data_IF_366437909659
#
_entry.id   IF_366437909659
#
_cell.length_a   1.000
_cell.length_b   1.000
_cell.length_c   1.000
_cell.angle_alpha   90.00
_cell.angle_beta   90.00
_cell.angle_gamma   90.00
#
_symmetry.space_group_name_H-M   'P 1'
#
loop_
_entity.id
_entity.type
_entity.pdbx_description
1 polymer ?
#
# COMPACT_ATOMS: atom_id res chain seq x y z
N UNK A 1 -52.95 -25.68 65.87
CA UNK A 1 -52.13 -26.22 67.18
C UNK A 1 -50.87 -25.26 67.24
N UNK A 2 -51.48 -23.84 67.34
CA UNK A 2 -50.97 -23.44 69.15
C UNK A 2 -48.76 -23.15 68.16
N UNK A 3 -49.25 -22.12 67.98
CA UNK A 3 -48.41 -20.88 68.91
C UNK A 3 -47.43 -20.95 69.53
N UNK A 4 -46.31 -20.25 69.76
CA UNK A 4 -45.77 -19.07 70.54
C UNK A 4 -44.72 -18.56 70.15
N UNK A 5 -44.36 -17.27 70.26
CA UNK A 5 -43.82 -15.90 69.93
C UNK A 5 -42.67 -15.79 71.05
N UNK A 6 -41.71 -16.03 70.85
CA UNK A 6 -40.68 -15.17 71.90
C UNK A 6 -40.23 -13.93 71.10
N UNK A 7 -40.35 -12.93 71.54
CA UNK A 7 -39.60 -11.66 71.54
C UNK A 7 -38.11 -11.86 72.10
N UNK A 8 -36.98 -11.31 71.45
CA UNK A 8 -36.01 -10.90 72.06
C UNK A 8 -35.37 -9.61 71.80
N UNK A 9 -35.09 -9.06 73.19
CA UNK A 9 -34.72 -8.09 73.37
C UNK A 9 -33.63 -7.45 72.68
N UNK A 10 -33.99 -6.21 71.91
CA UNK A 10 -32.99 -4.87 71.44
C UNK A 10 -31.72 -4.68 72.78
N UNK A 11 -30.54 -5.01 72.37
CA UNK A 11 -29.10 -3.99 72.90
C UNK A 11 -28.72 -3.36 71.92
N UNK A 12 -28.90 -1.99 72.10
CA UNK A 12 -28.28 -0.90 71.43
C UNK A 12 -26.71 -1.28 72.10
N UNK A 13 -25.92 -0.61 71.36
CA UNK A 13 -24.39 -0.36 71.65
C UNK A 13 -24.04 0.87 70.81
N UNK A 14 -23.50 1.91 70.61
CA UNK A 14 -23.02 2.75 70.35
C UNK A 14 -21.40 2.78 70.00
N UNK A 15 -20.94 2.76 68.76
CA UNK A 15 -19.44 3.50 68.17
C UNK A 15 -18.81 2.61 67.67
N UNK A 16 -18.68 3.00 66.55
CA UNK A 16 -18.17 2.31 65.26
C UNK A 16 -18.08 3.17 64.25
N UNK A 17 -17.40 4.31 63.70
CA UNK A 17 -17.55 5.12 62.30
C UNK A 17 -16.45 4.19 61.79
N UNK A 18 -16.86 3.52 60.76
CA UNK A 18 -16.21 2.48 59.50
C UNK A 18 -16.31 3.59 58.33
N UNK A 19 -14.73 4.62 58.46
CA UNK A 19 -14.54 5.17 57.08
C UNK A 19 -14.88 4.09 55.84
N UNK A 20 -16.09 4.71 55.32
CA UNK A 20 -15.96 3.92 53.70
C UNK A 20 -15.05 4.36 53.09
N UNK A 21 -13.91 4.61 52.70
CA UNK A 21 -12.96 4.66 51.54
C UNK A 21 -13.55 4.19 50.51
N UNK A 22 -14.16 4.96 50.12
CA UNK A 22 -14.81 4.47 48.26
C UNK A 22 -13.47 4.40 47.50
N UNK A 23 -13.19 3.02 46.60
CA UNK A 23 -12.51 2.77 45.91
C UNK A 23 -13.24 3.56 44.82
N UNK A 24 -13.09 4.96 43.90
CA UNK A 24 -13.48 5.12 43.12
C UNK A 24 -13.22 4.40 41.91
N UNK A 25 -13.56 3.84 41.03
CA UNK A 25 -12.96 3.34 39.50
C UNK A 25 -12.15 3.99 38.54
N UNK A 26 -11.46 3.50 38.91
CA UNK A 26 -10.08 4.54 38.12
C UNK A 26 -10.63 4.28 36.73
N UNK A 27 -10.36 5.12 35.45
CA UNK A 27 -11.61 5.02 34.07
C UNK A 27 -9.74 4.17 33.42
N UNK A 28 -10.21 2.79 33.19
CA UNK A 28 -9.48 2.15 32.18
C UNK A 28 -9.22 2.84 30.90
N UNK A 29 -8.38 4.01 30.48
CA UNK A 29 -7.99 4.69 29.72
C UNK A 29 -7.33 4.08 28.63
N UNK A 30 -8.15 2.72 27.86
CA UNK A 30 -7.28 2.32 26.99
C UNK A 30 -6.71 3.17 26.07
N UNK A 31 -5.32 3.20 25.63
CA UNK A 31 -4.43 3.82 25.10
C UNK A 31 -5.20 3.14 24.05
N UNK A 32 -6.02 3.99 23.24
CA UNK A 32 -6.25 3.77 21.85
C UNK A 32 -4.90 4.14 21.28
N UNK A 33 -4.26 3.08 20.38
CA UNK A 33 -3.26 3.17 19.80
C UNK A 33 -3.66 4.15 18.48
N UNK A 34 -3.23 5.67 18.19
CA UNK A 34 -3.14 6.25 17.37
C UNK A 34 -2.42 5.63 16.12
N UNK A 35 -3.82 4.93 15.14
CA UNK A 35 -2.87 4.31 13.78
C UNK A 35 -2.79 5.66 13.24
N UNK A 36 -1.31 5.94 12.86
CA UNK A 36 -0.70 7.11 12.49
C UNK A 36 -1.66 7.03 10.96
N UNK A 37 -1.78 8.49 10.45
CA UNK A 37 -2.36 9.05 9.43
C UNK A 37 -2.02 8.52 8.52
N UNK A 38 -2.98 8.24 7.12
CA UNK A 38 -2.73 7.64 5.80
C UNK A 38 -1.51 8.40 5.20
N UNK A 39 -1.04 9.37 5.67
CA UNK A 39 0.49 10.41 5.07
C UNK A 39 1.57 9.41 5.45
N UNK A 40 1.30 9.26 6.87
CA UNK A 40 2.27 8.36 8.08
C UNK A 40 2.35 7.28 7.55
N UNK A 41 1.29 6.86 7.41
CA UNK A 41 1.31 4.93 6.59
C UNK A 41 1.96 4.76 5.30
N UNK A 42 1.55 5.82 4.81
CA UNK A 42 1.99 5.54 3.24
C UNK A 42 3.38 5.74 2.82
N UNK A 43 4.13 6.70 4.31
CA UNK A 43 5.70 6.88 3.84
C UNK A 43 6.18 5.59 4.21
N UNK A 44 5.91 4.88 4.95
CA UNK A 44 6.46 3.90 5.32
C UNK A 44 6.72 2.90 4.62
N UNK A 45 7.88 2.39 4.49
CA UNK A 45 8.22 1.40 3.86
C UNK A 45 7.82 -0.04 3.83
N UNK A 46 7.54 -0.73 2.43
CA UNK A 46 6.57 -2.28 2.51
C UNK A 46 7.79 -3.37 2.75
N UNK A 47 7.08 -4.62 2.39
CA UNK A 47 7.96 -5.57 2.21
C UNK A 47 8.85 -6.13 1.51
N UNK A 48 8.29 -5.42 0.11
CA UNK A 48 9.13 -4.97 -1.02
C UNK A 48 9.79 -3.60 -1.21
N UNK A 49 11.13 -3.64 -1.89
CA UNK A 49 11.73 -1.98 -1.80
C UNK A 49 11.27 -1.83 -2.86
N UNK A 50 11.06 -0.59 -2.50
CA UNK A 50 10.47 0.36 -3.22
C UNK A 50 10.84 0.72 -4.55
N UNK A 51 10.39 0.49 -5.71
CA UNK A 51 10.90 1.25 -7.22
C UNK A 51 10.09 2.38 -7.48
N UNK A 52 11.67 3.47 -7.26
CA UNK A 52 11.71 4.68 -7.25
C UNK A 52 12.32 5.47 -8.07
N UNK A 53 11.59 6.59 -8.90
CA UNK A 53 12.63 7.60 -9.83
C UNK A 53 12.55 8.83 -9.43
N UNK A 54 13.26 9.51 -9.39
CA UNK A 54 13.54 11.13 -8.90
C UNK A 54 14.75 10.98 -7.44
N UNK A 55 14.52 12.26 -7.14
CA UNK A 55 15.55 12.39 -5.69
C UNK A 55 14.54 12.28 -4.70
N UNK A 56 14.74 11.29 -4.06
CA UNK A 56 13.98 10.73 -2.30
C UNK A 56 13.78 12.52 -1.38
N UNK A 57 14.82 13.42 -1.89
CA UNK A 57 14.41 14.95 -1.24
C UNK A 57 13.41 15.70 -2.06
N UNK A 58 13.11 15.08 -2.96
CA UNK A 58 12.23 16.04 -3.97
C UNK A 58 11.02 16.78 -3.29
N UNK A 59 10.17 18.08 -3.53
CA UNK A 59 9.50 18.53 -3.01
C UNK A 59 7.94 17.66 -3.00
N UNK A 60 7.78 17.07 -4.06
CA UNK A 60 6.63 16.24 -4.67
C UNK A 60 6.96 14.94 -4.48
N UNK A 61 6.18 14.14 -3.81
CA UNK A 61 6.36 12.38 -3.27
C UNK A 61 4.93 12.04 -4.45
N UNK A 62 4.75 11.36 -5.37
CA UNK A 62 3.72 10.20 -5.29
C UNK A 62 3.80 8.96 -5.45
N UNK A 63 3.09 7.98 -5.21
CA UNK A 63 3.50 7.03 -4.78
C UNK A 63 2.19 6.32 -5.58
N UNK A 64 2.07 5.88 -6.66
CA UNK A 64 1.10 4.96 -7.41
C UNK A 64 0.99 2.98 -6.77
N UNK A 65 0.18 2.87 -6.93
CA UNK A 65 -0.58 1.65 -6.49
C UNK A 65 -1.08 1.21 -7.76
N UNK A 66 -0.76 0.44 -8.34
CA UNK A 66 -1.02 -0.23 -9.81
C UNK A 66 -1.25 -1.43 -9.90
N UNK A 67 -1.88 -2.11 -10.77
CA UNK A 67 -1.78 -3.59 -11.43
C UNK A 67 -1.62 -3.56 -13.00
N UNK A 68 -0.92 -4.76 -13.12
CA UNK A 68 -0.35 -5.26 -14.34
C UNK A 68 -1.19 -5.41 -15.09
N UNK A 69 -2.38 -5.80 -14.60
CA UNK A 69 -3.32 -6.41 -15.56
C UNK A 69 -4.75 -5.45 -15.63
N UNK A 70 -4.29 -4.19 -15.45
CA UNK A 70 -5.81 -3.23 -15.99
C UNK A 70 -5.48 -1.95 -16.52
N UNK A 71 -6.42 -2.18 -17.41
CA UNK A 71 -6.19 -1.36 -18.62
C UNK A 71 -5.86 0.71 -18.08
N UNK A 72 -6.50 0.92 -17.09
CA UNK A 72 -6.68 2.00 -16.70
C UNK A 72 -4.50 2.77 -15.90
N UNK A 73 -3.87 1.38 -15.70
CA UNK A 73 -3.33 1.57 -15.21
C UNK A 73 -2.15 1.19 -16.62
N UNK A 74 -2.38 0.99 -17.61
CA UNK A 74 -1.68 1.03 -18.81
C UNK A 74 -1.90 2.08 -19.70
N UNK A 75 -2.83 2.74 -19.26
CA UNK A 75 -3.75 4.04 -20.02
C UNK A 75 -2.57 4.76 -19.13
N UNK A 76 -2.51 5.11 -18.07
CA UNK A 76 -1.60 5.92 -17.78
C UNK A 76 -0.13 5.84 -17.91
N UNK A 77 -0.06 4.98 -17.70
CA UNK A 77 1.68 4.18 -17.84
C UNK A 77 2.04 4.95 -19.25
N UNK A 78 1.38 4.52 -20.35
CA UNK A 78 1.61 5.16 -22.00
C UNK A 78 1.39 6.49 -22.02
N UNK A 79 0.39 7.32 -21.55
CA UNK A 79 -0.17 8.78 -22.25
C UNK A 79 -0.31 9.80 -21.09
N UNK A 80 0.27 9.38 -19.26
CA UNK A 80 0.84 10.25 -18.63
C UNK A 80 2.13 10.56 -18.09
N UNK A 81 2.42 9.17 -17.90
CA UNK A 81 4.10 8.54 -17.13
C UNK A 81 5.10 9.64 -18.01
N UNK A 82 5.08 9.34 -19.16
CA UNK A 82 6.29 10.01 -19.68
C UNK A 82 6.60 11.44 -19.58
N UNK A 83 4.79 12.33 -19.69
CA UNK A 83 5.12 13.55 -19.37
C UNK A 83 5.43 14.03 -18.26
N UNK A 84 4.99 12.93 -17.41
CA UNK A 84 5.24 13.25 -15.65
C UNK A 84 6.84 12.86 -15.59
N UNK A 85 7.19 12.10 -16.64
CA UNK A 85 8.74 12.04 -16.31
C UNK A 85 9.87 13.24 -16.86
N UNK A 86 9.38 13.31 -18.03
CA UNK A 86 9.95 14.00 -18.66
C UNK A 86 10.23 15.45 -17.87
N UNK A 87 8.88 15.74 -17.62
CA UNK A 87 8.79 17.79 -17.15
C UNK A 87 8.92 17.64 -15.52
N UNK A 88 9.24 16.58 -14.77
CA UNK A 88 8.89 16.16 -13.37
C UNK A 88 10.01 15.28 -12.53
N UNK A 89 9.89 14.51 -12.72
CA UNK A 89 10.79 13.48 -12.48
C UNK A 89 12.66 13.32 -13.17
N UNK A 90 12.63 13.38 -13.59
CA UNK A 90 14.39 14.00 -14.55
C UNK A 90 14.58 15.01 -14.49
N UNK A 91 13.47 16.45 -13.86
CA UNK A 91 13.95 17.09 -13.55
C UNK A 91 14.28 17.53 -11.76
N UNK A 92 14.02 16.70 -11.26
CA UNK A 92 14.14 16.25 -9.60
C UNK A 92 13.16 17.04 -8.76
N UNK A 93 12.13 17.37 -9.71
CA UNK A 93 10.60 18.14 -8.76
C UNK A 93 9.85 16.76 -8.25
N UNK A 94 10.02 16.13 -8.68
CA UNK A 94 8.96 15.26 -7.95
C UNK A 94 9.61 13.73 -7.66
N UNK A 95 9.77 12.81 -6.63
CA UNK A 95 9.71 11.38 -6.21
C UNK A 95 8.76 10.64 -6.60
N UNK A 96 8.82 10.00 -7.45
CA UNK A 96 8.23 8.87 -7.88
C UNK A 96 8.42 7.24 -7.39
N UNK A 97 6.76 6.74 -7.07
CA UNK A 97 7.20 5.52 -6.58
C UNK A 97 6.17 4.58 -7.05
N UNK A 98 6.53 3.19 -7.15
CA UNK A 98 5.47 2.66 -8.08
C UNK A 98 5.45 1.19 -7.29
N UNK A 99 4.25 0.94 -6.65
CA UNK A 99 3.77 0.11 -5.95
C UNK A 99 2.84 -1.57 -6.66
N UNK A 100 3.17 -2.14 -6.64
CA UNK A 100 2.55 -3.17 -6.92
C UNK A 100 1.08 -3.41 -6.26
N UNK A 101 -0.15 -3.39 -6.96
CA UNK A 101 -1.60 -3.55 -6.17
C UNK A 101 -1.95 -4.87 -7.43
N UNK A 102 -1.37 -6.06 -7.51
CA UNK A 102 -2.20 -7.10 -8.38
C UNK A 102 -3.84 -7.24 -7.66
N UNK A 103 -4.73 -7.28 -8.85
CA UNK A 103 -6.20 -7.50 -8.87
C UNK A 103 -6.15 -8.66 -8.98
N UNK A 104 -5.47 -10.09 -9.74
CA UNK A 104 -5.50 -11.35 -9.85
C UNK A 104 -4.08 -11.83 -10.08
N UNK A 105 -4.25 -12.76 -10.33
CA UNK A 105 -2.70 -13.87 -10.20
C UNK A 105 -1.71 -13.57 -11.10
N UNK A 106 -2.40 -13.48 -12.27
CA UNK A 106 -1.49 -12.90 -13.13
C UNK A 106 -0.98 -11.42 -13.29
N UNK A 107 -0.99 -10.88 -13.31
CA UNK A 107 -0.86 -9.38 -12.44
C UNK A 107 0.47 -9.77 -11.19
N UNK A 108 0.16 -10.71 -10.34
CA UNK A 108 0.78 -11.09 -9.36
C UNK A 108 2.50 -11.68 -9.81
N UNK A 109 2.12 -12.45 -10.99
CA UNK A 109 2.86 -13.19 -11.57
C UNK A 109 3.63 -12.52 -12.80
N UNK A 110 3.46 -11.52 -12.85
CA UNK A 110 3.86 -10.22 -14.12
C UNK A 110 4.87 -9.31 -13.25
N UNK A 111 4.40 -8.83 -11.97
CA UNK A 111 5.25 -7.94 -11.18
C UNK A 111 6.48 -8.82 -10.43
N UNK A 112 5.89 -10.33 -10.38
CA UNK A 112 7.20 -11.11 -9.63
C UNK A 112 7.99 -11.24 -11.15
N UNK A 113 8.02 -11.80 -12.25
CA UNK A 113 8.88 -11.42 -13.37
C UNK A 113 9.38 -10.09 -13.32
N UNK A 114 8.95 -9.51 -13.38
CA UNK A 114 9.58 -7.75 -13.57
C UNK A 114 10.73 -7.20 -12.31
N UNK A 115 10.43 -7.74 -10.82
CA UNK A 115 10.96 -7.51 -10.20
C UNK A 115 12.21 -8.48 -9.88
N UNK A 116 12.09 -9.71 -10.98
CA UNK A 116 13.27 -10.42 -10.76
C UNK A 116 13.97 -9.89 -11.97
N UNK A 117 13.73 -9.79 -13.36
CA UNK A 117 14.48 -9.23 -14.30
C UNK A 117 15.08 -7.93 -13.33
N UNK A 118 14.40 -6.92 -13.00
CA UNK A 118 15.25 -5.82 -12.38
C UNK A 118 15.99 -5.67 -11.14
N UNK A 119 15.97 -6.47 -10.54
CA UNK A 119 16.82 -6.49 -9.15
C UNK A 119 15.99 -5.59 -8.15
N UNK A 120 17.47 -4.64 -7.78
CA UNK A 120 17.50 -3.81 -7.09
C UNK A 120 17.39 -2.55 -7.90
N UNK A 121 17.14 -2.57 -9.26
CA UNK A 121 17.77 -1.74 -9.87
C UNK A 121 16.08 -1.03 -10.57
N UNK A 122 15.86 0.27 -10.31
CA UNK A 122 14.79 0.85 -10.76
C UNK A 122 14.22 1.28 -11.70
N UNK A 123 15.40 1.71 -12.21
CA UNK A 123 15.50 2.29 -14.00
C UNK A 123 14.99 0.59 -14.82
N UNK A 124 15.68 -0.19 -14.24
CA UNK A 124 15.18 -1.40 -15.18
C UNK A 124 14.20 -1.40 -14.59
N UNK A 125 13.64 -1.51 -13.74
CA UNK A 125 12.29 -1.60 -13.57
C UNK A 125 11.23 -1.13 -14.33
N UNK A 126 11.21 0.37 -14.28
CA UNK A 126 10.21 0.90 -15.13
C UNK A 126 10.55 0.75 -16.59
N UNK A 127 11.54 0.34 -17.20
CA UNK A 127 11.69 -0.11 -18.29
C UNK A 127 10.80 -1.38 -18.85
N UNK A 128 10.90 -2.40 -17.63
CA UNK A 128 10.37 -3.70 -18.09
C UNK A 128 8.65 -3.54 -17.50
N UNK A 129 8.29 -2.48 -16.60
CA UNK A 129 6.99 -2.24 -16.55
C UNK A 129 6.44 -1.43 -17.55
N UNK A 130 6.99 -0.74 -18.46
CA UNK A 130 6.47 0.24 -19.68
C UNK A 130 6.49 -1.18 -20.70
N UNK A 131 7.23 -2.04 -20.76
CA UNK A 131 7.13 -3.28 -22.23
C UNK A 131 5.77 -3.60 -21.59
N UNK A 132 5.65 -4.21 -20.38
CA UNK A 132 4.33 -5.01 -20.02
C UNK A 132 3.23 -4.42 -20.42
N UNK A 133 3.56 -3.41 -19.79
CA UNK A 133 1.87 -2.03 -20.73
C UNK A 133 1.86 -2.01 -21.35
N UNK A 134 2.38 -1.75 -22.43
CA UNK A 134 2.66 -1.39 -23.57
C UNK A 134 2.02 -2.93 -24.39
N UNK A 135 2.60 -4.37 -23.89
CA UNK A 135 2.00 -5.24 -24.14
C UNK A 135 0.41 -6.03 -23.64
N UNK A 136 0.22 -5.54 -22.72
CA UNK A 136 -0.87 -6.06 -21.91
C UNK A 136 -1.96 -6.70 -22.48
N UNK A 137 -2.31 -6.57 -23.74
CA UNK A 137 -3.20 -7.41 -24.33
C UNK A 137 -2.93 -8.62 -24.40
N UNK A 138 -1.82 -8.62 -25.46
CA UNK A 138 -1.17 -9.90 -25.77
C UNK A 138 -0.29 -10.54 -24.39
N UNK A 139 -0.18 -10.22 -23.16
CA UNK A 139 0.02 -10.93 -21.76
C UNK A 139 -0.99 -10.68 -21.58
N UNK A 140 -2.17 -10.45 -20.77
CA UNK A 140 -2.80 -10.92 -20.50
C UNK A 140 -4.05 -12.38 -21.22
N UNK A 141 -3.68 -12.12 -22.23
CA UNK A 141 -4.48 -13.33 -23.03
C UNK A 141 -3.63 -14.60 -22.98
N UNK A 142 -1.82 -14.20 -23.34
CA UNK A 142 -1.52 -16.20 -22.70
C UNK A 142 -0.04 -15.48 -22.17
N UNK A 143 0.02 -15.11 -21.03
CA UNK A 143 0.37 -14.67 -19.69
C UNK A 143 1.70 -15.15 -19.67
N UNK A 144 1.58 -16.96 -20.03
CA UNK A 144 2.74 -17.51 -19.68
C UNK A 144 3.87 -17.20 -20.66
N UNK A 145 3.53 -17.67 -22.18
CA UNK A 145 4.26 -17.61 -23.48
C UNK A 145 4.82 -15.95 -23.35
N UNK A 146 3.92 -15.23 -23.09
CA UNK A 146 4.65 -13.38 -23.29
C UNK A 146 5.78 -13.53 -21.95
N UNK A 147 5.41 -13.71 -20.79
CA UNK A 147 6.37 -13.85 -20.14
C UNK A 147 7.89 -15.10 -20.65
N UNK A 148 8.03 -15.44 -20.84
CA UNK A 148 8.68 -15.98 -21.71
C UNK A 148 9.88 -15.72 -22.17
N UNK A 149 8.75 -14.79 -23.12
CA UNK A 149 9.62 -14.11 -24.39
C UNK A 149 10.00 -12.83 -23.35
N UNK A 150 9.46 -11.74 -22.48
CA UNK A 150 9.71 -10.81 -22.14
C UNK A 150 10.81 -11.15 -21.15
N UNK A 151 11.22 -12.42 -20.68
CA UNK A 151 11.96 -12.90 -19.62
C UNK A 151 13.49 -12.79 -20.67
N UNK A 152 13.06 -13.48 -21.77
CA UNK A 152 14.40 -13.98 -22.84
C UNK A 152 14.73 -12.65 -23.11
N UNK A 153 13.74 -11.27 -23.61
CA UNK A 153 14.53 -10.49 -24.08
C UNK A 153 15.23 -9.84 -22.91
N UNK A 154 15.27 -9.96 -21.70
CA UNK A 154 15.92 -9.05 -20.50
C UNK A 154 17.15 -10.38 -20.47
N UNK A 155 17.51 -10.82 -21.17
CA UNK A 155 18.53 -11.96 -20.66
C UNK A 155 18.58 -12.76 -19.93
N UNK A 156 17.07 -13.37 -19.53
CA UNK A 156 17.08 -14.70 -18.54
C UNK A 156 16.93 -16.25 -19.55
N UNK A 157 17.37 -16.79 -18.70
CA UNK A 157 16.95 -18.50 -18.72
C UNK A 157 15.37 -18.36 -19.20
N UNK A 158 14.88 -19.85 -20.02
CA UNK A 158 13.90 -19.95 -19.62
C UNK A 158 13.20 -21.13 -18.46
N UNK A 159 14.42 -21.23 -17.43
CA UNK A 159 15.00 -22.07 -16.07
C UNK A 159 14.35 -20.77 -15.37
N UNK A 160 15.59 -19.47 -15.58
CA UNK A 160 15.24 -18.06 -14.59
C UNK A 160 13.76 -17.68 -14.51
N UNK A 161 13.34 -17.84 -15.81
CA UNK A 161 11.95 -16.85 -15.49
C UNK A 161 10.75 -17.66 -14.65
N UNK A 162 10.86 -19.41 -15.07
CA UNK A 162 10.44 -20.22 -14.32
C UNK A 162 10.54 -20.23 -12.50
N UNK A 163 11.85 -20.26 -12.68
CA UNK A 163 12.28 -19.56 -10.75
C UNK A 163 11.64 -17.93 -10.41
N UNK A 164 11.36 -17.38 -11.20
CA UNK A 164 11.17 -15.84 -10.98
C UNK A 164 9.45 -16.32 -10.76
N UNK A 165 8.80 -16.69 -11.40
CA UNK A 165 7.42 -17.05 -11.44
C UNK A 165 7.06 -17.70 -10.34
N UNK A 166 7.60 -18.54 -9.66
CA UNK A 166 7.67 -19.52 -8.63
C UNK A 166 8.15 -19.64 -7.40
N UNK A 167 8.90 -17.35 -7.56
CA UNK A 167 9.14 -17.55 -5.55
C UNK A 167 8.03 -17.28 -4.87
N UNK A 168 7.64 -18.02 -4.21
CA UNK A 168 6.62 -18.05 -3.36
C UNK A 168 7.60 -16.98 -2.19
N UNK A 169 8.35 -16.98 -1.92
CA UNK A 169 8.78 -15.23 -0.78
C UNK A 169 8.46 -14.17 -1.21
N UNK A 170 8.73 -13.86 -2.45
CA UNK A 170 8.31 -12.66 -3.63
C UNK A 170 6.79 -12.94 -3.13
N UNK A 171 5.97 -13.39 -3.68
CA UNK A 171 4.49 -13.78 -3.97
C UNK A 171 3.82 -13.67 -2.08
N UNK A 172 4.33 -13.83 -1.03
CA UNK A 172 4.42 -13.46 0.14
C UNK A 172 4.39 -12.15 0.67
N UNK A 173 5.34 -11.49 -0.06
CA UNK A 173 5.52 -10.55 0.30
C UNK A 173 4.68 -9.23 -0.56
N UNK A 174 4.32 -9.57 -1.68
CA UNK A 174 3.05 -8.53 -2.07
C UNK A 174 1.96 -9.18 -2.08
N UNK A 175 1.85 -10.43 -1.49
CA UNK A 175 0.44 -10.05 -1.22
C UNK A 175 0.42 -9.17 0.21
N UNK A 176 1.15 -9.71 1.05
CA UNK A 176 1.00 -8.81 2.33
C UNK A 176 1.09 -7.53 2.16
N UNK A 177 2.11 -6.79 1.15
CA UNK A 177 1.76 -5.25 0.84
C UNK A 177 0.79 -4.88 0.14
N UNK A 178 0.25 -5.87 -0.63
CA UNK A 178 -0.97 -5.28 -1.14
C UNK A 178 -2.50 -5.57 -0.20
N UNK A 179 -2.05 -6.71 0.89
CA UNK A 179 -2.93 -6.69 1.79
C UNK A 179 -2.87 -5.17 3.05
N UNK A 180 -1.54 -5.03 3.08
CA UNK A 180 -1.58 -3.31 4.01
C UNK A 180 -2.15 -2.18 3.61
N UNK A 181 -2.17 -2.12 1.88
CA UNK A 181 -2.35 -1.47 1.26
C UNK A 181 -4.13 -1.15 1.11
N UNK A 182 -4.45 -2.36 1.16
CA UNK A 182 -5.96 -2.10 0.89
C UNK A 182 -6.70 -2.04 2.67
N UNK A 183 -6.14 -2.71 3.64
CA UNK A 183 -6.81 -2.46 4.61
C UNK A 183 -6.41 -1.18 5.36
N UNK A 184 -5.19 -1.02 5.42
CA UNK A 184 -4.61 0.05 6.16
C UNK A 184 -4.72 1.71 5.42
N UNK A 185 -4.41 1.58 4.02
CA UNK A 185 -4.26 2.52 3.30
C UNK A 185 -5.65 3.11 2.54
N UNK A 186 -6.52 2.18 2.20
CA UNK A 186 -7.90 1.81 1.76
C UNK A 186 -7.55 2.09 0.33
N UNK A 187 -6.92 1.15 -0.20
CA UNK A 187 -6.51 1.60 -2.04
C UNK A 187 -7.50 0.05 -2.04
N UNK A 188 -8.59 0.49 -2.80
CA UNK A 188 -9.65 -0.41 -3.28
C UNK A 188 -9.42 -0.71 -4.70
N UNK A 189 -8.81 0.37 -5.46
CA UNK A 189 -8.93 0.21 -6.88
C UNK A 189 -7.48 0.62 -7.42
N UNK A 190 -7.31 0.35 -8.77
CA UNK A 190 -5.87 0.68 -9.41
C UNK A 190 -6.53 1.75 -10.53
N UNK A 191 -5.62 2.53 -11.03
CA UNK A 191 -4.22 3.38 -10.55
C UNK A 191 -5.00 4.31 -9.05
N UNK A 192 -4.19 3.94 -7.73
CA UNK A 192 -4.82 4.82 -6.99
C UNK A 192 -2.99 5.86 -6.72
N UNK A 193 -3.38 7.51 -6.28
CA UNK A 193 -1.97 7.60 -6.20
C UNK A 193 -2.48 8.74 -5.00
N UNK A 194 -0.96 8.40 -4.35
CA UNK A 194 -0.83 9.51 -2.95
C UNK A 194 0.15 10.62 -3.65
N UNK A 195 -0.44 11.75 -3.13
CA UNK A 195 0.47 12.67 -3.47
C UNK A 195 1.04 13.27 -2.35
N UNK A 196 2.19 13.78 -1.83
CA UNK A 196 2.31 14.33 -0.58
C UNK A 196 1.78 13.43 0.44
N UNK A 197 0.89 12.50 0.71
CA UNK A 197 0.18 11.64 1.22
C UNK A 197 -1.05 11.85 1.07
N UNK A 198 -1.54 13.00 0.10
CA UNK A 198 -3.16 13.02 -0.06
C UNK A 198 -3.50 11.99 -1.47
N UNK A 199 -4.80 11.25 -0.60
CA UNK A 199 -4.95 9.97 -2.27
C UNK A 199 -5.86 10.61 -3.23
N UNK A 200 -5.90 9.69 -4.38
CA UNK A 200 -6.11 10.28 -5.27
C UNK A 200 -7.20 8.88 -6.01
N UNK A 201 -7.93 8.74 -6.29
CA UNK A 201 -8.54 7.25 -6.74
C UNK A 201 -8.57 7.34 -8.40
N UNK A 202 -7.73 6.60 -8.97
CA UNK A 202 -8.76 6.14 -10.75
C UNK A 202 -7.68 6.74 -10.87
N UNK A 203 -7.61 6.94 -12.47
CA UNK A 203 -6.78 7.48 -13.40
C UNK A 203 -6.87 9.32 -13.17
N UNK A 204 -5.59 9.55 -12.95
CA UNK A 204 -5.43 11.09 -13.32
C UNK A 204 -5.12 11.69 -14.88
N UNK A 205 -5.37 12.45 -15.45
CA UNK A 205 -5.12 13.34 -16.80
C UNK A 205 -3.77 13.99 -16.25
N UNK A 206 -2.83 14.08 -17.13
CA UNK A 206 -1.31 14.75 -17.36
C UNK A 206 -1.74 16.07 -16.88
N UNK A 207 -2.69 17.04 -16.79
CA UNK A 207 -3.09 18.72 -16.50
C UNK A 207 -3.42 18.68 -15.38
N UNK A 208 -4.51 17.28 -14.52
CA UNK A 208 -4.72 17.54 -13.34
C UNK A 208 -3.41 17.30 -12.63
N UNK A 209 -2.61 16.29 -13.01
CA UNK A 209 -1.10 16.08 -12.18
C UNK A 209 -0.33 17.27 -12.18
N UNK A 210 -0.22 18.13 -13.90
CA UNK A 210 0.24 19.42 -13.69
C UNK A 210 -0.08 20.55 -12.55
N UNK A 211 -1.15 20.59 -12.63
CA UNK A 211 -2.00 21.36 -11.70
C UNK A 211 -1.91 20.82 -10.45
N UNK A 212 -1.84 20.00 -9.98
CA UNK A 212 -1.46 19.56 -8.74
C UNK A 212 -0.20 19.69 -7.86
N UNK A 213 1.02 19.32 -8.86
CA UNK A 213 2.14 19.37 -8.71
C UNK A 213 2.75 21.13 -8.66
N UNK A 214 2.28 21.73 -9.59
CA UNK A 214 2.16 23.34 -9.37
C UNK A 214 1.94 24.12 -8.25
N UNK A 215 0.81 23.35 -7.60
CA UNK A 215 0.51 23.68 -6.58
C UNK A 215 1.12 24.06 -5.25
N UNK A 216 1.62 22.19 -5.20
CA UNK A 216 2.52 22.12 -4.33
C UNK A 216 4.08 22.55 -4.24
N UNK A 217 4.87 23.00 -5.72
CA UNK A 217 6.24 23.51 -5.56
C UNK A 217 5.87 25.06 -5.55
N UNK A 218 4.78 25.36 -5.26
CA UNK A 218 5.05 27.00 -4.78
C UNK A 218 4.31 27.47 -3.26
N UNK A 219 4.46 26.29 -2.48
CA UNK A 219 4.10 26.33 -1.09
C UNK A 219 5.92 26.72 -0.49
#
# INVERSE_FOLDING_TARGET
MTVTRRAFAIVLSPAGLAALVGLAPLPLVGAARAQGTIAELVAKPVSLPDMALGPVKASVTIIEYASMSWSHCAAFEENVFPMLRSKYIDTGKVHFVFREFPLDINAAVVSMLARCVAGDDAGKFFDVIDTLFRQQDALMAQTKESLALIGKKAGLSEQSVETCENDQTRLDKLSADRKFAYEMLKVEATPTFFINGEVRKGSMSFEELDQKIHSLLKE
#
